data_IF_481499989742
#
_entry.id   IF_481499989742
#
_cell.length_a   1.000
_cell.length_b   1.000
_cell.length_c   1.000
_cell.angle_alpha   90.00
_cell.angle_beta   90.00
_cell.angle_gamma   90.00
#
_symmetry.space_group_name_H-M   'P 1'
#
loop_
_entity.id
_entity.type
_entity.pdbx_description
1 polymer ?
#
# COMPACT_ATOMS: atom_id res chain seq x y z
N UNK A 1 71.10 -4.01 73.81
CA UNK A 1 71.54 -4.12 72.36
C UNK A 1 70.33 -5.06 71.56
N UNK A 2 70.28 -6.48 72.22
CA UNK A 2 69.25 -7.81 71.62
C UNK A 2 68.11 -6.94 71.56
N UNK A 3 67.06 -6.21 72.70
CA UNK A 3 65.74 -5.97 72.32
C UNK A 3 65.52 -5.06 71.34
N UNK A 4 66.82 -3.87 70.83
CA UNK A 4 66.64 -2.89 69.88
C UNK A 4 66.65 -3.52 68.70
N UNK A 5 67.65 -4.64 68.22
CA UNK A 5 67.68 -5.80 67.09
C UNK A 5 66.11 -6.13 66.99
N UNK A 6 65.50 -6.98 68.28
CA UNK A 6 64.19 -7.25 67.48
C UNK A 6 63.29 -6.55 67.60
N UNK A 7 63.17 -5.33 67.94
CA UNK A 7 62.32 -4.31 67.52
C UNK A 7 62.80 -3.87 66.24
N UNK A 8 63.63 -3.37 65.87
CA UNK A 8 63.73 -3.28 64.21
C UNK A 8 63.69 -4.88 63.17
N UNK A 9 63.27 -5.68 64.03
CA UNK A 9 63.17 -6.83 62.93
C UNK A 9 61.54 -6.46 62.72
N UNK A 10 60.88 -6.71 63.91
CA UNK A 10 59.29 -6.18 64.32
C UNK A 10 59.03 -5.00 62.97
N UNK A 11 59.35 -3.89 63.61
CA UNK A 11 59.14 -2.97 62.38
C UNK A 11 59.34 -2.88 61.02
N UNK A 12 60.36 -3.92 60.78
CA UNK A 12 60.27 -4.17 59.13
C UNK A 12 59.60 -5.33 58.59
N UNK A 13 58.96 -6.34 59.88
CA UNK A 13 57.81 -7.01 59.15
C UNK A 13 56.84 -6.17 59.50
N UNK A 14 56.40 -5.14 60.27
CA UNK A 14 55.28 -4.38 59.64
C UNK A 14 55.33 -3.42 59.09
N UNK A 15 56.25 -3.39 58.41
CA UNK A 15 56.53 -1.73 57.42
C UNK A 15 56.33 -3.07 55.62
N UNK A 16 56.94 -4.53 55.95
CA UNK A 16 56.84 -5.30 54.45
C UNK A 16 54.90 -5.65 54.23
N UNK A 17 54.38 -5.77 55.65
CA UNK A 17 52.82 -6.43 55.95
C UNK A 17 52.27 -5.17 55.70
N UNK A 18 52.54 -3.57 55.48
CA UNK A 18 51.57 -2.62 55.86
C UNK A 18 52.18 -2.55 53.86
N UNK A 19 53.27 -2.41 52.89
CA UNK A 19 53.14 -2.35 51.79
C UNK A 19 52.43 -3.91 50.92
N UNK A 20 52.59 -4.66 51.23
CA UNK A 20 51.42 -5.60 50.85
C UNK A 20 50.56 -5.18 50.75
N UNK A 21 49.68 -5.31 51.80
CA UNK A 21 48.29 -4.57 52.41
C UNK A 21 47.82 -2.91 50.92
N UNK A 22 48.97 -2.17 50.99
CA UNK A 22 48.78 -1.01 49.89
C UNK A 22 48.30 -1.77 48.83
N UNK A 23 50.02 -2.36 48.42
CA UNK A 23 50.12 -3.20 47.11
C UNK A 23 48.23 -3.98 46.66
N UNK A 24 48.14 -4.80 48.00
CA UNK A 24 46.57 -5.61 47.47
C UNK A 24 45.39 -4.60 47.59
N UNK A 25 45.29 -3.74 48.03
CA UNK A 25 44.03 -2.46 48.05
C UNK A 25 44.20 -1.59 46.75
N UNK A 26 45.37 -1.51 46.23
CA UNK A 26 45.49 -0.68 45.10
C UNK A 26 45.21 -1.58 44.21
N UNK A 27 46.07 -2.80 43.76
CA UNK A 27 45.67 -3.53 42.76
C UNK A 27 43.99 -4.15 42.91
N UNK A 28 43.63 -4.44 43.98
CA UNK A 28 41.99 -4.84 44.38
C UNK A 28 41.14 -3.66 44.09
N UNK A 29 41.51 -2.28 43.71
CA UNK A 29 40.83 -0.54 43.68
C UNK A 29 39.82 -0.85 42.56
N UNK A 30 39.11 -0.04 42.78
CA UNK A 30 37.58 -0.21 41.39
C UNK A 30 38.57 0.47 40.12
N UNK A 31 39.81 1.70 40.35
CA UNK A 31 40.41 2.03 39.41
C UNK A 31 41.21 1.02 38.40
N UNK A 32 41.95 -0.09 39.22
CA UNK A 32 42.59 -0.81 38.41
C UNK A 32 42.04 -2.10 37.92
N UNK A 33 40.90 -2.41 38.52
CA UNK A 33 39.71 -3.57 38.62
C UNK A 33 39.25 -3.06 37.50
N UNK A 34 38.77 -2.18 37.69
CA UNK A 34 37.67 -1.47 36.13
C UNK A 34 36.28 -2.00 36.46
N UNK A 35 36.11 -1.97 37.59
CA UNK A 35 34.52 -3.07 38.18
C UNK A 35 33.33 -1.51 38.29
N UNK A 36 32.53 -2.91 37.23
CA UNK A 36 30.95 -1.86 36.74
C UNK A 36 30.04 -1.61 37.76
N UNK A 37 30.21 -2.14 38.96
CA UNK A 37 28.89 -2.37 39.86
C UNK A 37 28.82 -0.88 40.73
N UNK A 38 29.89 -0.18 40.58
CA UNK A 38 29.06 1.11 41.17
C UNK A 38 28.46 2.25 40.05
N UNK A 39 28.11 1.52 38.96
CA UNK A 39 27.23 2.85 37.82
C UNK A 39 26.15 3.26 38.17
N UNK A 40 25.58 2.48 38.93
CA UNK A 40 24.30 3.29 39.53
C UNK A 40 24.02 3.83 40.72
N UNK A 41 23.40 5.01 40.88
CA UNK A 41 22.86 5.72 41.70
C UNK A 41 22.02 5.27 42.73
N UNK A 42 21.73 5.70 43.95
CA UNK A 42 20.80 4.81 44.80
C UNK A 42 19.40 4.85 43.90
N UNK A 43 18.85 6.06 42.83
CA UNK A 43 17.59 6.17 41.94
C UNK A 43 17.76 5.16 40.73
N UNK A 44 18.87 4.21 40.87
CA UNK A 44 18.91 3.33 39.37
C UNK A 44 19.48 4.51 38.82
N UNK A 45 20.06 5.59 37.99
CA UNK A 45 20.42 6.51 37.52
C UNK A 45 21.95 5.95 37.13
N UNK A 46 22.27 5.82 35.61
CA UNK A 46 23.84 5.52 35.31
C UNK A 46 24.61 6.79 35.53
N UNK A 47 25.59 7.05 36.49
CA UNK A 47 26.50 7.94 36.92
C UNK A 47 27.38 7.75 35.44
N UNK A 48 26.92 9.32 34.92
CA UNK A 48 27.74 9.56 33.87
C UNK A 48 29.30 9.25 33.72
N UNK A 49 30.17 9.70 34.41
CA UNK A 49 31.76 9.36 34.96
C UNK A 49 32.05 8.43 34.76
N UNK A 50 31.15 7.66 35.55
CA UNK A 50 31.60 5.95 35.83
C UNK A 50 31.00 5.39 34.81
N UNK A 51 30.25 5.34 33.58
CA UNK A 51 29.88 4.73 32.50
C UNK A 51 31.36 4.14 31.51
N UNK A 52 31.17 2.96 31.48
CA UNK A 52 32.42 2.18 30.49
C UNK A 52 31.81 1.34 29.46
N UNK A 53 30.34 1.21 29.02
CA UNK A 53 29.77 0.70 28.00
C UNK A 53 28.38 -0.12 28.65
N UNK A 54 28.16 -0.89 27.29
CA UNK A 54 26.68 -1.90 27.61
C UNK A 54 27.28 -3.46 28.08
N UNK A 55 26.98 -3.81 28.81
CA UNK A 55 27.20 -5.02 29.57
C UNK A 55 26.95 -6.25 28.56
N UNK A 56 27.65 -7.19 28.26
CA UNK A 56 27.56 -8.29 27.42
C UNK A 56 26.40 -8.62 27.21
N UNK A 57 25.45 -8.83 28.46
CA UNK A 57 24.20 -9.27 28.27
C UNK A 57 23.11 -8.45 27.47
N UNK A 58 23.06 -7.14 27.75
CA UNK A 58 22.81 -6.07 27.26
C UNK A 58 22.54 -6.00 25.82
N UNK A 59 23.70 -6.21 25.41
CA UNK A 59 24.09 -6.42 23.86
C UNK A 59 23.81 -7.20 23.18
N UNK A 60 23.92 -8.70 23.94
CA UNK A 60 23.26 -10.07 23.16
C UNK A 60 21.24 -9.80 23.33
N UNK A 61 20.77 -9.02 24.15
CA UNK A 61 19.49 -8.24 24.05
C UNK A 61 19.17 -7.97 23.19
N UNK A 62 20.11 -6.73 22.60
CA UNK A 62 19.87 -5.90 21.65
C UNK A 62 19.89 -7.06 20.22
N UNK A 63 21.15 -7.36 20.33
CA UNK A 63 21.54 -8.86 18.68
C UNK A 63 20.09 -9.12 18.61
N UNK A 64 18.98 -10.02 19.77
CA UNK A 64 18.38 -10.75 19.96
C UNK A 64 17.14 -10.04 19.38
N UNK A 65 16.89 -8.75 19.70
CA UNK A 65 15.94 -8.03 19.38
C UNK A 65 16.15 -7.56 17.62
N UNK A 66 17.10 -7.37 17.61
CA UNK A 66 17.28 -6.79 16.05
C UNK A 66 17.04 -8.04 15.00
N UNK A 67 17.39 -9.25 15.60
CA UNK A 67 16.93 -10.65 14.75
C UNK A 67 15.67 -10.96 14.52
N UNK A 68 14.55 -10.60 15.79
CA UNK A 68 13.31 -10.45 15.46
C UNK A 68 12.62 -9.81 14.93
N UNK A 69 12.88 -8.14 15.00
CA UNK A 69 12.75 -7.44 13.94
C UNK A 69 13.40 -7.61 12.36
N UNK A 70 14.19 -8.09 12.53
CA UNK A 70 14.73 -8.47 11.08
C UNK A 70 13.89 -9.50 10.55
N UNK A 71 13.55 -10.61 11.16
CA UNK A 71 12.21 -11.95 10.79
C UNK A 71 11.24 -11.27 10.74
N UNK A 72 10.73 -10.16 11.39
CA UNK A 72 9.34 -9.38 11.48
C UNK A 72 9.13 -8.66 9.95
N UNK A 73 10.33 -8.28 9.83
CA UNK A 73 9.86 -7.15 8.56
C UNK A 73 10.03 -7.65 7.03
N UNK A 74 10.50 -9.39 7.05
CA UNK A 74 10.77 -10.12 6.05
C UNK A 74 9.34 -11.11 6.16
N UNK A 75 8.71 -11.26 7.29
CA UNK A 75 7.28 -11.67 7.35
C UNK A 75 6.47 -10.76 6.69
N UNK A 76 6.27 -9.56 6.92
CA UNK A 76 5.97 -8.43 6.67
C UNK A 76 5.46 -8.33 5.02
N UNK A 77 7.15 -7.97 4.68
CA UNK A 77 7.51 -7.94 3.00
C UNK A 77 7.06 -8.75 2.02
N UNK A 78 6.59 -10.28 3.25
CA UNK A 78 6.06 -11.40 2.05
C UNK A 78 5.12 -11.42 1.81
N UNK A 79 3.97 -11.09 2.97
CA UNK A 79 2.73 -10.86 2.95
C UNK A 79 2.32 -9.79 1.97
N UNK A 80 2.92 -8.59 1.78
CA UNK A 80 2.76 -7.36 0.97
C UNK A 80 2.82 -7.78 -0.51
N UNK A 81 3.94 -9.03 -0.77
CA UNK A 81 4.19 -9.67 -2.00
C UNK A 81 2.60 -10.25 -2.27
N UNK A 82 2.38 -10.82 -1.72
CA UNK A 82 1.44 -11.85 -1.71
C UNK A 82 0.14 -11.45 -1.89
N UNK A 83 -0.39 -10.40 -0.70
CA UNK A 83 -1.30 -9.61 -1.22
C UNK A 83 -0.90 -8.69 -2.79
N UNK A 84 -0.42 -8.19 -2.72
CA UNK A 84 -0.15 -7.33 -4.28
C UNK A 84 0.21 -8.28 -5.72
N UNK A 85 -0.07 -9.25 -5.59
CA UNK A 85 0.12 -10.68 -7.01
C UNK A 85 -1.67 -11.03 -6.54
N UNK A 86 -1.97 -11.12 -5.30
CA UNK A 86 -3.75 -11.19 -5.25
C UNK A 86 -4.01 -10.26 -6.06
N UNK A 87 -3.91 -9.15 -5.77
CA UNK A 87 -4.93 -7.85 -6.36
C UNK A 87 -4.55 -7.50 -7.85
N UNK A 88 -3.17 -8.39 -8.02
CA UNK A 88 -2.85 -7.65 -9.35
C UNK A 88 -3.72 -9.06 -10.43
N UNK A 89 -3.81 -10.12 -9.93
CA UNK A 89 -4.78 -11.29 -10.67
C UNK A 89 -6.18 -11.07 -10.40
N UNK A 90 -6.68 -10.31 -9.18
CA UNK A 90 -7.97 -9.78 -9.50
C UNK A 90 -8.27 -8.51 -10.45
N UNK A 91 -7.17 -7.73 -10.62
CA UNK A 91 -7.74 -6.50 -11.43
C UNK A 91 -7.66 -6.70 -12.82
N UNK A 92 -6.84 -7.70 -13.16
CA UNK A 92 -6.67 -8.51 -14.29
C UNK A 92 -7.77 -9.30 -14.60
N UNK A 93 -8.24 -9.94 -13.74
CA UNK A 93 -9.77 -10.68 -13.96
C UNK A 93 -10.75 -9.70 -14.55
N UNK A 94 -11.05 -8.49 -13.48
CA UNK A 94 -11.97 -7.58 -13.62
C UNK A 94 -11.79 -6.73 -14.99
N UNK A 95 -10.58 -6.35 -15.48
CA UNK A 95 -10.43 -5.78 -16.67
C UNK A 95 -10.53 -6.55 -18.20
N UNK A 96 -10.37 -7.95 -17.61
CA UNK A 96 -11.21 -8.91 -18.54
C UNK A 96 -12.41 -8.67 -18.93
N UNK A 97 -12.83 -9.22 -17.47
CA UNK A 97 -14.45 -9.06 -17.90
C UNK A 97 -14.99 -7.31 -17.93
N UNK A 98 -14.19 -6.60 -18.27
CA UNK A 98 -14.96 -5.34 -18.61
C UNK A 98 -15.28 -5.27 -20.04
N UNK A 99 -13.61 -5.37 -20.39
CA UNK A 99 -13.56 -5.88 -22.36
C UNK A 99 -14.64 -6.72 -22.97
N UNK A 100 -14.78 -7.92 -22.24
CA UNK A 100 -15.97 -9.01 -22.71
C UNK A 100 -17.46 -8.01 -22.73
N UNK A 101 -17.48 -7.26 -21.31
CA UNK A 101 -19.02 -6.42 -21.46
C UNK A 101 -18.88 -5.68 -22.29
N UNK A 102 -17.72 -5.05 -22.61
CA UNK A 102 -18.05 -3.48 -23.03
C UNK A 102 -17.89 -4.20 -24.79
N UNK A 103 -17.48 -4.91 -25.34
CA UNK A 103 -17.64 -6.39 -26.89
C UNK A 103 -19.18 -6.90 -27.25
N UNK A 104 -19.72 -7.16 -26.02
CA UNK A 104 -21.39 -7.75 -25.78
C UNK A 104 -22.16 -6.10 -25.92
N UNK A 105 -21.75 -5.36 -25.50
CA UNK A 105 -22.39 -3.57 -25.67
C UNK A 105 -22.11 -3.04 -27.24
N UNK A 106 -21.22 -3.61 -27.73
CA UNK A 106 -20.86 -3.43 -29.11
C UNK A 106 -22.10 -3.96 -29.93
N UNK A 107 -22.04 -5.66 -29.93
CA UNK A 107 -22.44 -5.96 -30.72
C UNK A 107 -23.84 -6.15 -30.02
N UNK A 108 -24.52 -5.76 -29.12
CA UNK A 108 -26.04 -5.32 -29.38
C UNK A 108 -26.06 -4.12 -29.68
N UNK A 109 -25.39 -3.13 -29.86
CA UNK A 109 -25.48 -1.84 -30.70
C UNK A 109 -25.71 -2.15 -31.67
N UNK A 110 -24.95 -3.10 -32.63
CA UNK A 110 -24.72 -3.07 -33.94
C UNK A 110 -25.74 -3.70 -34.39
N UNK A 111 -26.42 -4.63 -33.57
CA UNK A 111 -27.59 -5.58 -34.29
C UNK A 111 -29.30 -4.41 -33.95
N UNK A 112 -28.95 -3.72 -32.86
CA UNK A 112 -29.75 -2.61 -32.71
C UNK A 112 -29.75 -1.87 -33.96
N UNK A 113 -29.24 -1.59 -34.50
CA UNK A 113 -28.57 -0.16 -35.55
C UNK A 113 -29.65 -0.98 -36.70
N UNK A 114 -29.07 -2.12 -36.90
CA UNK A 114 -29.24 -2.73 -38.34
C UNK A 114 -30.76 -3.34 -38.18
N UNK A 115 -31.71 -3.52 -37.16
CA UNK A 115 -32.73 -3.43 -37.16
C UNK A 115 -33.33 -2.28 -37.47
N UNK A 116 -33.24 -1.34 -36.84
CA UNK A 116 -33.66 0.29 -36.53
C UNK A 116 -33.46 1.01 -38.44
N UNK A 117 -32.45 0.40 -38.87
CA UNK A 117 -32.19 0.57 -39.86
C UNK A 117 -33.17 -0.33 -40.91
N UNK A 118 -33.70 -1.22 -40.94
CA UNK A 118 -34.18 -2.15 -41.91
C UNK A 118 -35.82 -1.56 -41.60
N UNK A 119 -36.11 -1.06 -40.30
CA UNK A 119 -37.18 -0.58 -40.14
C UNK A 119 -37.59 0.65 -41.11
N UNK A 120 -36.35 1.52 -40.60
CA UNK A 120 -36.63 2.74 -41.33
C UNK A 120 -36.58 2.42 -42.79
N UNK A 121 -36.11 1.95 -43.61
CA UNK A 121 -36.22 1.50 -45.07
C UNK A 121 -38.08 1.31 -45.13
N UNK A 122 -38.27 0.45 -44.20
CA UNK A 122 -39.58 -0.12 -44.76
C UNK A 122 -40.36 0.81 -44.44
N UNK A 123 -40.54 1.98 -43.37
CA UNK A 123 -41.45 2.62 -43.30
C UNK A 123 -40.96 4.02 -44.60
N UNK A 124 -39.78 4.33 -44.75
CA UNK A 124 -39.37 5.07 -45.63
C UNK A 124 -40.04 4.57 -47.45
N UNK A 125 -40.20 3.19 -47.24
CA UNK A 125 -41.19 2.61 -48.64
C UNK A 125 -42.65 2.96 -48.86
N UNK A 126 -42.80 2.41 -47.45
CA UNK A 126 -44.54 3.12 -47.20
C UNK A 126 -44.94 4.45 -47.41
N UNK A 127 -44.22 5.11 -46.82
CA UNK A 127 -44.21 6.57 -47.14
C UNK A 127 -44.16 7.31 -48.55
N UNK A 128 -43.78 6.93 -48.95
CA UNK A 128 -43.35 6.91 -50.66
C UNK A 128 -44.40 6.74 -51.33
N UNK A 129 -44.96 5.31 -51.41
CA UNK A 129 -46.21 4.43 -51.82
C UNK A 129 -47.32 5.32 -51.65
N UNK A 130 -47.89 6.04 -50.45
CA UNK A 130 -48.66 6.69 -49.69
C UNK A 130 -48.46 8.27 -50.68
N UNK A 131 -47.30 8.31 -50.51
CA UNK A 131 -47.22 9.73 -51.58
C UNK A 131 -47.10 9.85 -53.05
N UNK A 132 -46.95 8.64 -52.90
CA UNK A 132 -47.55 8.34 -54.85
C UNK A 132 -48.79 8.17 -55.17
N UNK A 133 -49.59 7.54 -54.25
CA UNK A 133 -51.14 7.35 -53.91
C UNK A 133 -51.77 8.49 -54.11
N UNK A 134 -51.87 10.02 -52.89
CA UNK A 134 -52.19 10.27 -53.10
C UNK A 134 -51.74 11.82 -53.88
N UNK A 135 -50.63 11.33 -54.64
CA UNK A 135 -50.53 12.76 -55.84
C UNK A 135 -51.26 12.02 -56.79
N UNK A 136 -51.34 10.66 -57.46
CA UNK A 136 -51.87 10.22 -58.66
C UNK A 136 -53.67 10.07 -58.69
N UNK A 137 -54.24 9.78 -57.56
CA UNK A 137 -55.30 9.43 -57.37
C UNK A 137 -56.30 10.87 -56.92
N UNK A 138 -55.70 11.27 -55.77
CA UNK A 138 -56.55 11.97 -54.68
C UNK A 138 -56.37 13.60 -55.27
N UNK A 139 -54.89 13.46 -55.59
CA UNK A 139 -54.98 15.43 -55.83
C UNK A 139 -55.01 15.25 -57.52
N UNK A 140 -54.94 14.53 -58.28
CA UNK A 140 -55.19 14.97 -59.37
C UNK A 140 -57.15 14.93 -59.61
N UNK A 141 -56.94 16.51 -59.70
CA UNK A 141 -58.26 17.12 -59.55
C UNK A 141 -58.65 16.72 -61.09
N UNK A 142 -59.51 16.17 -61.72
CA UNK A 142 -60.38 15.75 -62.63
C UNK A 142 -61.43 16.41 -62.85
N UNK A 143 -61.93 17.43 -63.46
CA UNK A 143 -62.93 18.30 -63.86
C UNK A 143 -64.22 17.54 -63.92
N UNK A 144 -65.31 17.48 -63.15
CA UNK A 144 -66.25 16.15 -63.44
C UNK A 144 -67.26 16.68 -64.70
N UNK A 145 -67.91 16.03 -65.09
CA UNK A 145 -68.73 16.10 -66.27
C UNK A 145 -69.66 17.20 -65.89
N UNK A 146 -70.40 17.36 -65.00
CA UNK A 146 -71.40 18.10 -64.44
C UNK A 146 -70.74 19.62 -64.31
N UNK A 147 -69.20 19.66 -64.07
CA UNK A 147 -68.87 21.11 -64.20
C UNK A 147 -68.93 21.67 -65.35
N UNK A 148 -68.72 20.58 -66.78
CA UNK A 148 -68.52 21.04 -68.34
C UNK A 148 -70.19 21.70 -68.54
N UNK A 149 -70.71 20.68 -67.88
CA UNK A 149 -72.57 20.72 -68.32
C UNK A 149 -73.17 22.28 -67.96
N UNK A 150 -72.15 23.27 -66.97
CA UNK A 150 -72.38 24.43 -66.28
C UNK A 150 -72.17 25.38 -67.21
N UNK A 151 -71.27 25.46 -68.29
CA UNK A 151 -71.28 26.45 -69.27
C UNK A 151 -71.84 25.79 -70.50
N UNK A 152 -72.44 26.82 -71.50
CA UNK A 152 -73.46 27.56 -72.22
C UNK A 152 -74.36 26.90 -72.22
N UNK A 153 -75.26 27.40 -71.05
CA UNK A 153 -76.72 27.06 -70.21
C UNK A 153 -77.75 28.14 -70.73
N UNK A 154 -77.51 29.21 -70.63
CA UNK A 154 -78.00 30.67 -71.08
C UNK A 154 -77.63 31.26 -72.66
N UNK A 155 -78.86 31.14 -73.29
CA UNK A 155 -78.85 31.55 -74.44
C UNK A 155 -78.51 33.49 -74.51
N UNK A 156 -77.55 33.99 -74.23
CA UNK A 156 -77.41 35.64 -74.31
C UNK A 156 -77.34 35.86 -75.75
#
# INVERSE_FOLDING_TARGET
ACEAKIRTHEQKTRQTEEQLAEIANTAFSDMLTENSKNLFDARSHIIVDRWKGMSQDQLDDIRHQQLTQIAERQKIKNAEKCFDETWKQYSNAIAKQAIIIEQQIEDDKRQYNHCLANENKNLAKIQREREDYLNKILYRSAPTATFYQQFNTTSR
#
